data_IF_443767911847
#
_entry.id   IF_443767911847
#
_cell.length_a   1.000
_cell.length_b   1.000
_cell.length_c   1.000
_cell.angle_alpha   90.00
_cell.angle_beta   90.00
_cell.angle_gamma   90.00
#
_symmetry.space_group_name_H-M   'P 1'
#
loop_
_entity.id
_entity.type
_entity.pdbx_description
1 polymer ?
#
# COMPACT_ATOMS: atom_id res chain seq x y z
N UNK A 1 11.10 5.56 28.66
CA UNK A 1 11.60 5.74 27.90
C UNK A 1 11.80 6.39 26.93
N UNK A 2 12.28 7.29 26.23
CA UNK A 2 12.33 8.07 24.89
C UNK A 2 11.58 7.91 24.26
N UNK A 3 11.68 6.45 23.89
CA UNK A 3 10.83 5.57 22.69
C UNK A 3 9.45 5.52 22.92
N UNK A 4 8.96 5.56 24.19
CA UNK A 4 7.85 5.68 24.84
C UNK A 4 6.88 6.56 24.44
N UNK A 5 7.56 7.73 24.57
CA UNK A 5 7.43 9.07 24.19
C UNK A 5 7.40 9.18 22.85
N UNK A 6 8.24 8.56 21.93
CA UNK A 6 8.20 8.81 20.43
C UNK A 6 6.84 7.76 19.82
N UNK A 7 6.89 7.01 20.44
CA UNK A 7 5.32 5.88 20.33
C UNK A 7 4.38 6.43 20.30
N UNK A 8 3.80 7.33 21.31
CA UNK A 8 2.88 7.84 21.53
C UNK A 8 2.62 9.59 21.22
N UNK A 9 3.49 10.05 20.80
CA UNK A 9 3.29 11.03 19.59
C UNK A 9 3.10 10.70 18.59
N UNK A 10 3.45 9.67 17.64
CA UNK A 10 3.33 9.17 16.61
C UNK A 10 1.71 8.68 16.51
N UNK A 11 1.10 8.27 17.67
CA UNK A 11 -0.05 7.41 17.91
C UNK A 11 -1.20 8.21 17.67
N UNK A 12 -0.67 10.12 18.53
CA UNK A 12 -1.33 11.15 18.37
C UNK A 12 -1.16 11.42 17.05
N UNK A 13 -0.32 11.80 15.99
CA UNK A 13 -0.18 12.16 14.72
C UNK A 13 -1.08 10.84 14.12
N UNK A 14 -1.50 9.91 13.82
CA UNK A 14 -2.25 8.90 13.19
C UNK A 14 -3.45 9.33 13.89
N UNK A 15 -4.07 9.58 15.53
CA UNK A 15 -5.45 9.95 15.42
C UNK A 15 -6.11 11.31 15.02
N UNK A 16 -5.39 12.57 14.79
CA UNK A 16 -5.40 13.64 14.66
C UNK A 16 -5.38 13.56 13.20
N UNK A 17 -4.99 12.97 12.32
CA UNK A 17 -4.83 12.73 10.80
C UNK A 17 -5.53 11.92 10.11
N UNK A 18 -6.69 10.93 11.11
CA UNK A 18 -7.46 10.03 10.82
C UNK A 18 -8.65 10.40 10.22
N UNK A 19 -9.28 11.75 11.02
CA UNK A 19 -10.95 12.19 11.27
C UNK A 19 -10.67 11.94 9.66
N UNK A 20 -10.71 12.20 8.46
CA UNK A 20 -11.17 12.43 7.02
C UNK A 20 -10.69 11.27 6.25
N UNK A 21 -10.16 10.03 6.77
CA UNK A 21 -10.00 9.18 5.90
C UNK A 21 -11.11 7.96 6.58
N UNK A 22 -11.56 7.68 5.36
CA UNK A 22 -12.41 5.91 5.08
C UNK A 22 -12.46 5.65 3.93
N UNK A 23 -12.97 4.05 4.00
CA UNK A 23 -13.49 3.44 2.97
C UNK A 23 -14.43 2.73 2.69
N UNK A 24 -14.66 2.40 1.25
CA UNK A 24 -16.16 1.29 1.11
C UNK A 24 -15.89 -0.83 1.50
N UNK A 25 -17.02 -0.63 1.76
CA UNK A 25 -17.02 -1.66 1.88
C UNK A 25 -18.58 -2.45 1.68
N UNK A 26 -19.27 -3.45 1.12
CA UNK A 26 -20.26 -4.00 1.20
C UNK A 26 -20.05 -4.97 0.02
N UNK A 27 -21.11 -6.04 -0.38
CA UNK A 27 -20.79 -6.87 -1.06
C UNK A 27 -20.68 -6.51 -2.42
N UNK A 28 -20.81 -6.06 -3.26
CA UNK A 28 -20.82 -5.51 -4.43
C UNK A 28 -19.17 -5.13 -4.51
N UNK A 29 -18.21 -4.74 -3.31
CA UNK A 29 -17.13 -4.51 -3.19
C UNK A 29 -16.35 -5.50 -3.15
N UNK A 30 -16.86 -6.09 -2.17
CA UNK A 30 -16.16 -7.94 -2.33
C UNK A 30 -16.29 -8.79 -3.34
N UNK A 31 -17.27 -8.57 -4.00
CA UNK A 31 -17.33 -9.40 -5.27
C UNK A 31 -16.18 -8.71 -6.58
N UNK A 32 -15.86 -7.52 -6.30
CA UNK A 32 -15.17 -7.18 -7.13
C UNK A 32 -13.66 -7.52 -6.45
N UNK A 33 -13.22 -7.91 -5.66
CA UNK A 33 -11.86 -7.62 -5.19
C UNK A 33 -11.97 -9.34 -5.89
N UNK A 34 -12.73 -10.20 -4.96
CA UNK A 34 -12.72 -11.50 -5.48
C UNK A 34 -12.35 -11.75 -7.26
N UNK A 35 -12.85 -10.67 -7.84
CA UNK A 35 -12.94 -10.99 -9.53
C UNK A 35 -11.11 -10.36 -9.65
N UNK A 36 -10.84 -9.52 -8.95
CA UNK A 36 -9.48 -9.08 -9.24
C UNK A 36 -9.10 -10.23 -8.92
N UNK A 37 -8.71 -10.93 -7.66
CA UNK A 37 -7.79 -11.64 -7.47
C UNK A 37 -7.89 -13.21 -8.04
N UNK A 38 -9.07 -13.38 -8.30
CA UNK A 38 -9.34 -14.50 -10.07
C UNK A 38 -8.60 -13.97 -11.07
N UNK A 39 -8.56 -12.98 -11.30
CA UNK A 39 -7.86 -12.08 -12.76
C UNK A 39 -6.15 -12.88 -12.68
N UNK A 40 -5.33 -12.28 -11.19
CA UNK A 40 -4.04 -12.31 -10.79
C UNK A 40 -3.51 -13.56 -10.54
N UNK A 41 -4.56 -14.75 -11.00
CA UNK A 41 -4.59 -16.49 -10.92
C UNK A 41 -4.13 -17.06 -11.82
N UNK A 42 -4.84 -15.93 -13.31
CA UNK A 42 -4.29 -16.14 -14.65
C UNK A 42 -3.19 -16.21 -15.07
N UNK A 43 -2.32 -17.31 -15.59
CA UNK A 43 -1.27 -17.04 -16.39
C UNK A 43 -0.99 -15.81 -17.14
N UNK A 44 -0.01 -15.16 -17.26
CA UNK A 44 0.48 -13.86 -18.30
C UNK A 44 0.02 -14.58 -19.60
N UNK A 45 0.58 -15.60 -20.08
CA UNK A 45 0.40 -15.63 -21.73
C UNK A 45 -1.28 -16.07 -22.31
N UNK A 46 -1.74 -16.34 -20.94
CA UNK A 46 -3.59 -16.35 -20.85
C UNK A 46 -4.27 -15.63 -20.87
N UNK A 47 -3.57 -14.16 -20.98
CA UNK A 47 -4.39 -13.18 -20.82
C UNK A 47 -5.38 -12.90 -22.15
N UNK A 48 -6.34 -12.97 -22.01
CA UNK A 48 -7.41 -11.75 -22.96
C UNK A 48 -7.29 -10.76 -22.66
N UNK A 49 -6.90 -9.67 -22.90
CA UNK A 49 -6.89 -8.14 -22.18
C UNK A 49 -8.24 -7.66 -22.72
N UNK A 50 -8.59 -7.58 -23.71
CA UNK A 50 -9.95 -6.97 -24.28
C UNK A 50 -11.14 -7.49 -23.61
N UNK A 51 -11.40 -8.90 -23.16
CA UNK A 51 -12.24 -9.64 -21.94
C UNK A 51 -12.37 -9.45 -20.77
N UNK A 52 -10.87 -9.31 -20.22
CA UNK A 52 -10.39 -8.90 -18.64
C UNK A 52 -10.89 -7.28 -18.43
N UNK A 53 -10.22 -6.58 -19.58
CA UNK A 53 -10.99 -4.99 -19.85
C UNK A 53 -12.31 -4.75 -19.41
N UNK A 54 -13.05 -5.64 -20.46
CA UNK A 54 -14.75 -5.62 -20.52
C UNK A 54 -15.31 -6.20 -19.29
N UNK A 55 -14.44 -6.63 -18.89
CA UNK A 55 -15.24 -7.60 -17.62
C UNK A 55 -15.03 -6.93 -16.13
N UNK A 56 -13.49 -6.07 -15.83
CA UNK A 56 -13.60 -4.86 -15.31
C UNK A 56 -14.49 -3.92 -15.43
N UNK A 57 -14.39 -3.33 -16.34
CA UNK A 57 -15.72 -2.54 -16.94
C UNK A 57 -17.19 -2.73 -16.71
N UNK A 58 -17.29 -3.96 -16.77
CA UNK A 58 -18.82 -4.83 -15.77
C UNK A 58 -19.03 -4.85 -14.62
N UNK A 59 -18.00 -5.23 -13.38
CA UNK A 59 -17.62 -5.34 -12.24
C UNK A 59 -18.02 -3.84 -11.65
N UNK A 60 -16.92 -2.87 -12.18
CA UNK A 60 -16.91 -1.89 -11.69
C UNK A 60 -18.12 -0.77 -12.04
N UNK A 61 -18.98 -1.07 -12.40
CA UNK A 61 -20.69 -1.00 -12.15
C UNK A 61 -21.46 -0.82 -11.00
N UNK A 62 -21.10 -1.88 -10.52
CA UNK A 62 -22.32 -2.79 -9.33
C UNK A 62 -21.27 -1.74 -7.99
N UNK A 63 -19.95 -1.38 -8.37
CA UNK A 63 -19.43 -1.14 -6.90
C UNK A 63 -20.30 0.51 -6.44
N UNK A 64 -21.11 1.29 -7.26
CA UNK A 64 -21.89 1.98 -6.60
C UNK A 64 -23.34 1.43 -6.13
N UNK A 65 -23.56 -0.31 -5.97
CA UNK A 65 -24.67 -0.28 -5.46
C UNK A 65 -24.47 -0.77 -4.12
N UNK A 66 -25.31 0.40 -3.19
CA UNK A 66 -25.30 0.13 -2.14
C UNK A 66 -23.65 -0.08 -0.86
N UNK A 67 -22.88 0.77 -1.50
CA UNK A 67 -21.61 0.91 -0.39
C UNK A 67 -21.78 1.57 0.76
N UNK A 68 -21.20 0.99 1.80
CA UNK A 68 -20.80 1.30 3.24
C UNK A 68 -20.13 1.93 3.66
N UNK A 69 -19.60 3.29 3.89
CA UNK A 69 -18.45 4.04 4.10
C UNK A 69 -18.33 4.28 5.44
N UNK A 70 -17.19 3.43 5.92
CA UNK A 70 -16.04 3.32 6.97
C UNK A 70 -15.48 4.34 7.00
N UNK A 71 -15.80 5.10 8.37
CA UNK A 71 -14.85 5.79 9.18
C UNK A 71 -13.58 5.24 9.70
N UNK A 72 -12.23 5.75 9.33
CA UNK A 72 -11.08 4.93 9.81
C UNK A 72 -11.24 5.30 11.66
N UNK A 73 -11.70 6.40 12.00
CA UNK A 73 -11.41 7.12 13.63
C UNK A 73 -12.64 6.02 14.26
N UNK A 74 -13.35 5.47 13.55
CA UNK A 74 -14.69 4.55 14.16
C UNK A 74 -14.63 3.29 14.02
N UNK A 75 -13.45 2.66 12.92
CA UNK A 75 -13.51 1.23 12.52
C UNK A 75 -12.29 0.61 12.86
N UNK A 76 -11.09 1.64 12.88
CA UNK A 76 -9.63 0.94 13.24
C UNK A 76 -9.38 0.50 14.94
N UNK A 77 -9.19 -0.47 15.10
CA UNK A 77 -8.69 -1.50 16.08
C UNK A 77 -7.39 -0.07 17.17
N UNK A 78 -7.11 -0.18 18.20
CA UNK A 78 -5.81 0.60 19.05
C UNK A 78 -5.10 -0.78 18.07
N UNK A 79 -4.94 -1.72 18.46
CA UNK A 79 -3.86 -3.00 17.96
C UNK A 79 -3.71 -3.00 16.58
N UNK A 80 -4.42 -2.63 15.49
CA UNK A 80 -4.27 -2.00 14.02
C UNK A 80 -3.17 -1.30 14.25
N UNK A 81 -3.15 -0.04 14.70
CA UNK A 81 -2.43 1.41 15.06
C UNK A 81 -1.05 0.98 15.75
N UNK A 82 -1.36 0.06 16.98
CA UNK A 82 -0.13 0.14 17.28
C UNK A 82 1.22 -0.65 16.44
N UNK A 83 0.21 -1.75 16.18
CA UNK A 83 0.81 -2.40 15.25
C UNK A 83 1.81 -1.87 13.77
N UNK A 84 0.90 -0.58 13.33
CA UNK A 84 1.19 -0.17 12.12
C UNK A 84 2.48 0.84 12.81
N UNK A 85 2.54 1.38 13.67
CA UNK A 85 3.60 2.45 14.61
C UNK A 85 5.18 1.39 15.00
N UNK A 86 4.69 0.12 15.59
CA UNK A 86 5.70 -0.86 16.25
C UNK A 86 6.60 -1.28 14.40
N UNK A 87 5.89 -1.65 13.52
CA UNK A 87 6.37 -1.71 12.53
C UNK A 87 7.00 -0.22 11.41
N UNK A 88 6.82 0.55 11.49
CA UNK A 88 7.01 1.68 10.97
C UNK A 88 8.38 2.18 11.80
N UNK A 89 8.18 1.68 12.68
CA UNK A 89 9.77 2.15 13.84
C UNK A 89 10.48 1.39 13.50
N UNK A 90 10.75 -0.19 13.24
CA UNK A 90 11.44 -1.23 12.75
C UNK A 90 12.12 -0.78 11.65
N UNK A 91 11.75 0.34 11.01
CA UNK A 91 12.57 0.48 9.38
C UNK A 91 12.85 2.35 9.57
N UNK A 92 12.49 2.75 10.62
CA UNK A 92 13.26 4.01 10.95
C UNK A 92 15.02 4.66 11.20
N UNK A 93 15.48 3.37 11.79
CA UNK A 93 17.11 3.20 12.06
C UNK A 93 17.58 2.65 10.61
N UNK A 94 16.56 2.48 9.47
CA UNK A 94 17.70 1.63 8.38
C UNK A 94 18.69 3.20 8.30
N UNK A 95 19.64 2.37 7.89
CA UNK A 95 21.27 3.39 7.09
C UNK A 95 20.85 4.78 5.78
N UNK A 96 19.72 4.53 5.03
CA UNK A 96 19.45 5.51 4.33
C UNK A 96 18.42 6.73 5.32
N UNK A 97 17.94 6.26 6.21
CA UNK A 97 16.72 7.43 6.78
C UNK A 97 17.28 7.83 8.23
N UNK A 98 18.44 7.54 8.84
CA UNK A 98 18.90 7.98 9.89
C UNK A 98 19.29 9.70 9.89
N UNK A 99 18.81 10.38 8.83
CA UNK A 99 18.88 11.97 8.53
C UNK A 99 17.57 12.17 8.90
N UNK A 100 16.45 11.19 8.84
CA UNK A 100 15.11 11.92 8.93
C UNK A 100 14.33 12.41 10.29
N UNK A 101 13.82 13.31 10.40
CA UNK A 101 13.35 14.30 11.51
C UNK A 101 12.11 13.12 11.85
N UNK A 102 11.51 13.38 13.38
CA UNK A 102 10.54 12.07 13.74
C UNK A 102 9.25 12.97 13.23
N UNK A 103 8.90 14.40 12.41
CA UNK A 103 7.69 15.03 11.85
C UNK A 103 8.34 14.46 10.80
N UNK A 104 9.11 14.32 10.07
CA UNK A 104 9.56 13.36 8.66
C UNK A 104 9.10 12.37 8.84
N UNK A 105 9.16 11.64 9.81
CA UNK A 105 9.06 10.06 9.85
C UNK A 105 7.21 9.93 9.56
N UNK A 106 6.91 10.84 10.64
CA UNK A 106 5.52 10.59 10.91
C UNK A 106 4.71 11.08 9.62
N UNK A 107 5.35 11.90 8.75
CA UNK A 107 4.50 12.32 7.55
C UNK A 107 4.57 11.38 6.32
N UNK A 108 6.06 10.58 6.19
CA UNK A 108 6.27 9.94 4.93
C UNK A 108 6.26 8.30 5.19
N UNK A 109 6.95 8.04 6.15
CA UNK A 109 6.88 6.59 6.69
C UNK A 109 5.41 5.94 7.77
N UNK A 110 5.41 6.90 8.63
CA UNK A 110 4.46 6.06 9.48
C UNK A 110 2.84 5.78 9.03
N UNK A 111 2.79 6.98 7.89
CA UNK A 111 0.83 6.54 7.47
C UNK A 111 0.72 5.08 7.20
N UNK A 112 -1.02 4.74 7.38
CA UNK A 112 -1.09 2.72 7.76
C UNK A 112 -1.70 3.05 5.90
N UNK A 113 -1.84 3.90 5.63
CA UNK A 113 -2.53 4.08 3.81
C UNK A 113 -2.09 5.08 3.31
N UNK A 114 -2.59 4.77 1.83
CA UNK A 114 -2.00 5.78 0.49
C UNK A 114 -3.21 6.38 0.04
N UNK A 115 -4.47 5.79 -0.04
CA UNK A 115 -5.56 6.06 -0.66
C UNK A 115 -7.02 6.21 0.25
N UNK A 116 -7.86 5.62 -0.53
CA UNK A 116 -9.03 5.03 0.04
C UNK A 116 -9.10 3.34 -0.08
N UNK A 117 -7.78 2.76 0.40
CA UNK A 117 -7.96 1.97 0.23
C UNK A 117 -8.90 0.82 1.52
N UNK A 118 -8.83 -0.75 1.76
CA UNK A 118 -9.35 -1.51 2.74
C UNK A 118 -8.54 -1.37 3.37
N UNK A 119 -8.16 -0.46 5.08
CA UNK A 119 -7.05 -0.94 5.65
C UNK A 119 -6.53 -2.31 6.08
N UNK A 120 -5.72 -2.70 6.12
CA UNK A 120 -4.78 -3.99 6.29
C UNK A 120 -3.62 -4.16 6.54
N UNK A 121 -2.92 -5.15 7.48
CA UNK A 121 -1.96 -4.86 7.93
C UNK A 121 -1.22 -5.52 6.93
N UNK A 122 -0.05 -4.51 6.39
CA UNK A 122 0.38 -4.93 4.98
C UNK A 122 1.80 -5.21 5.25
N UNK A 123 2.41 -4.34 5.80
CA UNK A 123 3.97 -3.95 6.06
C UNK A 123 4.89 -5.42 6.12
N UNK A 124 4.19 -6.27 6.63
CA UNK A 124 5.00 -7.31 7.37
C UNK A 124 5.18 -8.37 5.57
N UNK A 125 3.79 -8.26 4.99
CA UNK A 125 4.02 -8.91 3.65
C UNK A 125 4.55 -8.15 2.68
N UNK A 126 5.19 -6.99 2.76
CA UNK A 126 6.04 -6.60 2.26
C UNK A 126 7.37 -6.28 2.33
N UNK A 127 7.67 -6.41 3.50
CA UNK A 127 9.13 -6.77 4.07
C UNK A 127 9.20 -7.93 3.90
N UNK A 128 8.68 -8.77 4.08
CA UNK A 128 9.05 -10.43 3.59
C UNK A 128 9.49 -10.39 2.32
N UNK A 129 8.62 -9.42 1.58
CA UNK A 129 9.18 -9.99 -0.39
C UNK A 129 10.58 -9.04 -0.62
N UNK A 130 10.64 -7.34 -0.10
CA UNK A 130 11.41 -6.76 -0.57
C UNK A 130 12.75 -6.30 0.32
N UNK A 131 12.43 -6.33 1.85
CA UNK A 131 13.78 -6.16 2.70
C UNK A 131 14.96 -7.20 2.49
N UNK A 132 14.69 -8.24 2.02
CA UNK A 132 16.44 -9.62 1.65
C UNK A 132 16.72 -8.77 0.59
N UNK A 133 16.00 -7.89 -0.32
CA UNK A 133 16.94 -7.13 -1.29
C UNK A 133 17.88 -6.27 -0.82
N UNK A 134 17.07 -5.43 0.05
CA UNK A 134 17.80 -4.11 0.64
C UNK A 134 19.14 -4.75 2.14
N UNK A 135 19.09 -5.96 1.75
CA UNK A 135 19.76 -6.49 3.30
C UNK A 135 21.57 -7.00 2.55
N UNK A 136 22.20 -5.46 1.95
CA UNK A 136 23.30 -5.48 1.56
C UNK A 136 24.19 -4.40 1.99
N UNK A 137 25.11 -4.67 2.61
CA UNK A 137 26.06 -3.54 3.32
C UNK A 137 26.58 -2.16 1.93
N UNK A 138 26.35 -2.51 0.96
CA UNK A 138 26.62 -1.49 0.12
C UNK A 138 25.17 -0.56 0.17
N UNK A 139 24.32 -0.84 0.47
CA UNK A 139 23.27 -0.11 0.51
C UNK A 139 23.29 1.23 2.16
N UNK A 140 23.22 2.25 1.20
CA UNK A 140 23.57 2.74 2.56
C UNK A 140 22.58 4.63 2.35
N UNK A 141 22.24 4.82 1.08
CA UNK A 141 21.76 6.06 0.73
C UNK A 141 19.96 5.47 0.01
N UNK A 142 19.07 6.43 0.31
CA UNK A 142 17.66 6.03 0.21
C UNK A 142 18.00 6.43 -1.61
N UNK A 143 18.81 6.80 -2.16
CA UNK A 143 18.47 6.54 -3.53
C UNK A 143 19.11 5.52 -3.82
N UNK A 144 20.04 4.92 -3.22
CA UNK A 144 20.72 3.79 -3.79
C UNK A 144 19.48 2.53 -3.10
N UNK A 145 18.74 2.38 -2.08
CA UNK A 145 17.80 1.38 -1.68
C UNK A 145 16.37 2.04 -2.82
N UNK A 146 15.81 3.00 -3.27
CA UNK A 146 14.86 3.39 -4.04
C UNK A 146 15.30 2.79 -5.62
N UNK A 147 16.73 2.73 -5.54
CA UNK A 147 17.09 1.71 -7.43
C UNK A 147 16.99 0.32 -6.89
N UNK A 148 17.34 -0.01 -6.24
CA UNK A 148 17.19 -1.83 -5.79
C UNK A 148 15.43 -1.97 -6.05
N UNK A 149 14.57 -1.12 -5.62
CA UNK A 149 13.05 -1.55 -4.92
C UNK A 149 12.52 -1.31 -6.72
N UNK A 150 12.84 0.02 -7.14
CA UNK A 150 12.70 -0.07 -8.95
C UNK A 150 12.80 -0.85 -9.49
N UNK A 151 14.06 -1.38 -9.75
CA UNK A 151 14.39 -2.27 -10.47
C UNK A 151 13.85 -3.74 -10.03
N UNK A 152 13.51 -4.21 -9.41
CA UNK A 152 12.71 -5.31 -8.77
C UNK A 152 11.25 -4.65 -9.19
N UNK A 153 10.36 -4.16 -9.44
CA UNK A 153 9.35 -3.38 -9.48
C UNK A 153 8.88 -3.36 -11.30
N UNK A 154 9.89 -3.15 -11.38
CA UNK A 154 10.00 -3.21 -13.22
C UNK A 154 10.08 -4.03 -13.73
N UNK A 155 10.56 -5.43 -13.05
CA UNK A 155 10.42 -6.67 -13.57
C UNK A 155 8.95 -7.45 -13.68
N UNK A 156 8.17 -6.65 -12.87
CA UNK A 156 6.87 -6.99 -12.99
C UNK A 156 6.05 -7.10 -14.17
N UNK A 157 5.66 -8.44 -14.09
CA UNK A 157 4.80 -8.15 -15.70
C UNK A 157 3.55 -7.57 -15.72
N UNK A 158 2.96 -6.51 -15.49
CA UNK A 158 1.91 -5.14 -15.37
C UNK A 158 1.67 -4.97 -16.65
N UNK A 159 0.27 -5.55 -16.90
CA UNK A 159 -0.69 -4.16 -17.79
C UNK A 159 -0.78 -3.29 -17.12
N UNK A 160 -0.45 -2.28 -17.72
CA UNK A 160 -1.08 -0.54 -17.57
C UNK A 160 -2.54 -0.84 -18.62
N UNK A 161 -3.62 -0.62 -17.79
CA UNK A 161 -4.70 -0.02 -18.47
C UNK A 161 -4.68 1.67 -18.62
N UNK A 162 -5.30 1.89 -19.75
CA UNK A 162 -5.36 3.06 -20.61
C UNK A 162 -6.54 4.08 -19.94
N UNK A 163 -7.40 2.76 -19.55
CA UNK A 163 -8.74 3.81 -18.72
C UNK A 163 -9.23 3.38 -17.69
N UNK A 164 -9.87 3.88 -16.54
CA UNK A 164 -9.94 3.85 -15.53
C UNK A 164 -11.35 2.34 -15.67
N UNK A 165 -11.37 1.60 -15.65
CA UNK A 165 -11.43 0.44 -15.50
C UNK A 165 -11.64 -0.21 -13.82
N UNK A 166 -10.65 0.16 -13.24
CA UNK A 166 -11.00 0.27 -11.58
C UNK A 166 -11.49 1.02 -10.94
N UNK A 167 -12.30 0.63 -10.50
CA UNK A 167 -13.29 1.72 -9.24
C UNK A 167 -12.94 2.02 -7.82
N UNK A 168 -11.96 0.72 -7.69
CA UNK A 168 -11.38 1.31 -6.34
C UNK A 168 -9.79 1.45 -6.66
N UNK A 169 -9.90 1.86 -5.00
CA UNK A 169 -7.84 2.19 -5.01
C UNK A 169 -7.76 0.78 -4.26
N UNK A 170 -6.65 -0.30 -4.46
CA UNK A 170 -6.26 -1.17 -4.57
C UNK A 170 -5.89 -1.40 -2.88
N UNK A 171 -6.31 -2.39 -2.44
CA UNK A 171 -5.60 -2.86 -0.88
C UNK A 171 -4.13 -3.43 -0.84
N UNK A 172 -3.09 -2.96 -0.21
CA UNK A 172 -2.12 -3.50 -0.64
C UNK A 172 -1.34 -5.21 -0.76
N UNK A 173 -2.29 -6.27 -0.28
CA UNK A 173 -2.19 -7.59 -0.42
C UNK A 173 -3.09 -7.85 -2.03
N UNK A 174 -4.05 -7.11 -2.45
CA UNK A 174 -3.95 -7.32 -3.89
C UNK A 174 -2.71 -6.65 -4.81
N UNK A 175 -2.21 -5.54 -4.05
CA UNK A 175 -1.19 -4.49 -5.05
C UNK A 175 0.16 -5.46 -5.06
N UNK A 176 0.49 -6.33 -4.04
CA UNK A 176 1.49 -6.66 -4.22
C UNK A 176 1.59 -8.26 -5.39
N UNK A 177 0.35 -8.68 -5.99
CA UNK A 177 0.39 -9.52 -7.04
C UNK A 177 0.04 -8.83 -7.81
N UNK A 178 0.00 -7.64 -8.06
CA UNK A 178 -0.61 -6.72 -9.32
C UNK A 178 0.18 -7.47 -10.79
N UNK A 179 -0.91 -7.85 -11.74
CA UNK A 179 -0.76 -7.59 -13.19
C UNK A 179 -1.17 -7.33 -14.35
N UNK A 180 -2.63 -6.77 -13.61
CA UNK A 180 -3.29 -5.49 -14.31
C UNK A 180 -3.71 -4.65 -13.63
N UNK A 181 -3.55 -3.36 -13.82
CA UNK A 181 -4.06 -2.07 -13.14
C UNK A 181 -3.79 -0.51 -14.03
N UNK A 182 -4.18 0.45 -13.37
CA UNK A 182 -3.78 1.87 -13.75
C UNK A 182 -2.27 2.33 -13.16
N UNK A 183 -1.41 3.60 -13.69
CA UNK A 183 -0.47 4.05 -13.62
C UNK A 183 -1.08 4.25 -11.81
N UNK A 184 -2.22 4.40 -11.79
CA UNK A 184 -2.19 5.22 -10.03
C UNK A 184 -1.62 3.80 -9.17
N UNK A 185 -2.09 2.47 -9.15
CA UNK A 185 -2.27 1.36 -8.50
C UNK A 185 -0.66 0.83 -8.35
N UNK A 186 -0.24 1.45 -9.89
CA UNK A 186 1.26 0.82 -9.84
C UNK A 186 2.39 2.01 -8.95
N UNK A 187 2.18 3.60 -8.62
CA UNK A 187 1.90 4.49 -8.09
C UNK A 187 1.92 3.64 -6.58
N UNK A 188 0.67 2.93 -5.94
CA UNK A 188 0.33 3.03 -4.70
C UNK A 188 1.25 1.96 -4.33
N UNK A 189 1.90 0.61 -5.11
CA UNK A 189 2.69 -0.18 -5.32
C UNK A 189 3.87 -0.04 -4.46
N UNK A 190 4.28 1.03 -5.32
CA UNK A 190 5.59 1.00 -4.84
C UNK A 190 5.88 2.63 -3.67
N UNK A 191 4.33 2.91 -3.35
CA UNK A 191 4.51 3.80 -2.06
C UNK A 191 4.49 2.74 -1.34
N UNK A 192 3.71 2.17 -1.24
CA UNK A 192 3.45 0.79 0.32
C UNK A 192 5.17 0.44 0.23
N UNK A 193 5.40 -0.25 -0.74
CA UNK A 193 7.09 -0.97 -0.62
C UNK A 193 8.08 0.04 0.01
N UNK A 194 8.42 1.29 -0.78
CA UNK A 194 8.99 2.33 -0.31
C UNK A 194 9.01 2.72 1.29
N UNK A 195 7.55 2.94 1.57
CA UNK A 195 6.94 2.90 2.76
C UNK A 195 8.17 2.05 3.80
N UNK A 196 7.18 0.79 3.57
CA UNK A 196 7.58 -0.28 4.62
C UNK A 196 9.25 -0.51 4.47
N UNK A 197 10.50 -0.01 3.39
CA UNK A 197 11.33 -0.61 3.40
C UNK A 197 11.90 1.03 3.90
N UNK A 198 11.53 1.80 4.66
CA UNK A 198 11.92 3.03 5.34
C UNK A 198 12.27 4.23 4.05
N UNK A 199 11.79 4.34 3.01
CA UNK A 199 12.11 5.14 1.82
C UNK A 199 11.55 6.15 1.71
N UNK A 200 11.48 7.20 2.06
CA UNK A 200 10.49 8.47 2.43
C UNK A 200 10.64 8.94 0.96
N UNK A 201 8.94 8.88 0.40
CA UNK A 201 8.86 9.69 -1.15
C UNK A 201 8.22 10.16 -0.69
N UNK A 202 8.07 11.43 -1.37
CA UNK A 202 6.63 12.62 -1.58
C UNK A 202 5.73 12.32 -2.94
N UNK A 203 4.50 12.60 -3.01
CA UNK A 203 4.22 12.42 -4.11
C UNK A 203 3.95 14.07 -4.50
#
# INVERSE_FOLDING_TARGET
SQDDGLRLRAAQFLLENMADKGYLTGRSIEEYYNFIDSVYQIKQEEYDIPYIYATFRQQAKYLKENPVLNWDVQTLSADYLIQNIDEAFAVWNRPWNRHLTFEEFCEWILPYRVGTEIPEVWRALYRERFEPLLMNDSIRTAQQACKVINDELIKLPIHIATQSAMGLCLRPSTLINIKFGLCGDYANLALDDMRDCGIHVGI
#
